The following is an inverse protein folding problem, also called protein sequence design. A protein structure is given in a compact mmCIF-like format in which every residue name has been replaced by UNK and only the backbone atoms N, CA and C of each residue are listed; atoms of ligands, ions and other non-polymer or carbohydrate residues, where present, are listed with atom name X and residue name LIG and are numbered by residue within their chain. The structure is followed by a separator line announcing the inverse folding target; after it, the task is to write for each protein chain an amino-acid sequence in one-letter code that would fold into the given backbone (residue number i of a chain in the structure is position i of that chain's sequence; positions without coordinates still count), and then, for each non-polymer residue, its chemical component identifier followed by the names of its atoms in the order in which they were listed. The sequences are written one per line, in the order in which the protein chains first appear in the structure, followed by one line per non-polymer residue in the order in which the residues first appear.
data_IF_963502231518
#
_entry.id   IF_963502231518
#
_cell.length_a   1.000
_cell.length_b   1.000
_cell.length_c   1.000
_cell.angle_alpha   90.00
_cell.angle_beta   90.00
_cell.angle_gamma   90.00
#
_symmetry.space_group_name_H-M   'P 1'
#
loop_
_entity.id
_entity.type
_entity.pdbx_description
1 polymer ?
#
# COMPACT_ATOMS: atom_id res chain seq x y z
N UNK A 1 15.06 19.66 6.36
CA UNK A 1 14.01 18.60 5.97
C UNK A 1 12.76 19.43 5.74
N UNK A 2 12.27 19.08 4.47
CA UNK A 2 10.78 19.66 4.16
C UNK A 2 9.61 19.78 5.36
N UNK A 3 9.24 20.65 5.94
CA UNK A 3 8.35 20.77 6.58
C UNK A 3 6.55 19.73 6.39
N UNK A 4 6.15 19.48 7.29
CA UNK A 4 4.97 18.34 6.91
C UNK A 4 4.45 18.33 8.39
N UNK A 5 3.20 19.27 8.48
CA UNK A 5 3.05 19.28 9.53
C UNK A 5 1.44 18.91 10.09
N UNK A 6 0.50 18.04 9.15
CA UNK A 6 -0.01 16.95 8.99
C UNK A 6 0.67 15.91 9.48
N UNK A 7 1.60 15.33 9.25
CA UNK A 7 2.38 14.20 9.59
C UNK A 7 4.04 14.54 10.13
N UNK A 8 4.02 14.69 11.54
CA UNK A 8 5.47 15.88 11.72
C UNK A 8 6.76 13.74 12.51
N UNK A 9 7.49 14.19 12.51
CA UNK A 9 8.23 12.78 13.14
C UNK A 9 8.47 12.05 12.92
N UNK A 10 7.94 10.52 13.52
CA UNK A 10 7.66 8.98 13.32
C UNK A 10 6.83 9.32 12.34
N UNK A 11 5.59 9.17 12.28
CA UNK A 11 4.45 9.31 11.54
C UNK A 11 5.39 9.76 9.89
N UNK A 12 5.75 10.92 9.88
CA UNK A 12 6.45 11.31 8.59
C UNK A 12 7.47 9.74 7.88
N UNK A 13 7.89 9.29 9.04
CA UNK A 13 8.72 8.09 8.60
C UNK A 13 8.28 6.92 8.33
N UNK A 14 6.72 6.94 8.85
CA UNK A 14 5.92 5.24 8.44
C UNK A 14 5.21 5.23 7.05
N UNK A 15 4.32 6.86 7.21
CA UNK A 15 4.01 6.54 5.83
C UNK A 15 4.28 7.45 4.18
N UNK A 16 5.35 7.99 4.55
CA UNK A 16 6.11 8.09 3.42
C UNK A 16 7.30 7.25 2.90
N UNK A 17 7.48 6.46 3.85
CA UNK A 17 9.05 5.68 3.31
C UNK A 17 8.72 4.01 3.72
N UNK A 18 8.07 3.80 5.27
CA UNK A 18 7.51 2.23 5.32
C UNK A 18 7.01 1.87 4.88
N UNK A 19 5.40 2.63 4.87
CA UNK A 19 4.49 1.83 4.58
C UNK A 19 4.04 1.49 2.86
N UNK A 20 4.57 2.54 2.17
CA UNK A 20 4.87 2.39 0.33
C UNK A 20 5.50 1.18 -0.12
N UNK A 21 6.84 1.16 0.82
CA UNK A 21 8.00 -0.31 0.75
C UNK A 21 7.08 -1.08 1.25
N UNK A 22 6.19 -1.66 2.07
CA UNK A 22 5.49 -2.49 2.58
C UNK A 22 4.34 -3.12 1.47
N UNK A 23 3.67 -1.86 0.76
CA UNK A 23 1.95 -2.26 0.13
C UNK A 23 3.06 -2.77 -1.16
N UNK A 24 4.35 -2.53 -1.89
CA UNK A 24 4.78 -3.03 -3.27
C UNK A 24 5.24 -4.47 -3.16
N UNK A 25 5.81 -4.85 -1.64
CA UNK A 25 5.77 -6.31 -1.13
C UNK A 25 4.97 -7.61 -2.25
N UNK A 26 3.24 -7.69 -1.88
CA UNK A 26 2.97 -8.10 -2.69
C UNK A 26 3.04 -8.66 -4.07
N UNK A 27 3.39 -7.24 -4.41
CA UNK A 27 2.95 -7.55 -6.27
C UNK A 27 4.94 -7.98 -6.65
N UNK A 28 5.92 -7.47 -5.86
CA UNK A 28 7.53 -7.58 -6.24
C UNK A 28 7.08 -9.53 -5.66
N UNK A 29 6.87 -9.84 -4.66
CA UNK A 29 6.71 -11.16 -4.56
C UNK A 29 6.25 -12.37 -5.49
N UNK A 30 4.81 -12.11 -5.83
CA UNK A 30 4.27 -12.33 -6.72
C UNK A 30 4.60 -12.66 -8.43
N UNK A 31 5.05 -11.28 -8.52
CA UNK A 31 6.14 -11.26 -9.68
C UNK A 31 7.94 -12.07 -9.78
N UNK A 32 7.99 -12.28 -8.51
CA UNK A 32 9.47 -12.99 -8.23
C UNK A 32 9.24 -14.46 -7.89
N UNK A 33 7.90 -15.09 -7.45
CA UNK A 33 7.82 -16.42 -6.95
C UNK A 33 6.75 -17.20 -7.60
N UNK A 34 5.86 -16.03 -8.26
CA UNK A 34 4.76 -16.50 -8.80
C UNK A 34 3.39 -16.44 -7.74
N UNK A 35 2.19 -16.00 -8.39
CA UNK A 35 1.14 -16.14 -8.11
C UNK A 35 1.00 -16.60 -6.83
N UNK A 36 0.91 -18.46 -7.28
CA UNK A 36 0.88 -19.24 -6.13
C UNK A 36 1.21 -19.37 -4.86
N UNK A 37 2.67 -18.07 -4.70
CA UNK A 37 3.31 -18.48 -3.65
C UNK A 37 2.69 -17.29 -2.77
N UNK A 38 1.93 -15.84 -3.27
CA UNK A 38 1.22 -15.06 -2.35
C UNK A 38 -0.37 -15.65 -2.53
N UNK A 39 -0.77 -16.74 -3.19
CA UNK A 39 -1.98 -17.41 -2.89
C UNK A 39 -1.58 -17.96 -1.56
N UNK A 40 -0.65 -19.01 -1.47
CA UNK A 40 -0.19 -19.67 -0.19
C UNK A 40 -0.17 -19.04 0.98
N UNK A 41 0.30 -16.96 0.67
CA UNK A 41 0.89 -16.45 1.67
C UNK A 41 -0.67 -15.68 2.62
N UNK A 42 -1.81 -15.83 1.16
CA UNK A 42 -3.13 -14.79 2.02
C UNK A 42 -3.50 -15.19 3.13
N UNK A 43 -3.20 -16.65 3.17
CA UNK A 43 -3.87 -17.43 4.61
C UNK A 43 -2.74 -18.20 5.23
N UNK A 44 -2.52 -18.64 7.16
CA UNK A 44 -1.63 -19.07 7.60
C UNK A 44 -1.55 -20.44 6.43
N UNK A 45 -0.21 -20.54 6.53
CA UNK A 45 0.06 -21.55 5.07
C UNK A 45 0.32 -22.87 6.14
N UNK A 46 -0.35 -24.35 5.36
CA UNK A 46 -0.50 -25.21 5.66
C UNK A 46 0.19 -26.53 5.25
N UNK A 47 1.45 -25.98 4.27
CA UNK A 47 2.07 -26.46 3.27
C UNK A 47 2.69 -25.57 2.35
N UNK A 48 3.16 -26.42 1.19
CA UNK A 48 4.36 -25.43 0.44
C UNK A 48 3.05 -24.74 -0.57
N UNK A 49 3.51 -24.16 -1.96
CA UNK A 49 2.64 -23.16 -2.54
C UNK A 49 1.98 -24.29 -3.58
N UNK A 50 1.07 -24.44 -3.97
CA UNK A 50 0.34 -25.17 -4.74
C UNK A 50 1.19 -25.00 -6.14
N UNK A 51 1.31 -26.59 -7.10
CA UNK A 51 1.90 -26.28 -7.76
C UNK A 51 0.80 -25.99 -9.14
N UNK A 52 -0.30 -26.12 -8.88
CA UNK A 52 -1.18 -25.57 -10.15
C UNK A 52 -2.53 -24.42 -9.11
N UNK A 53 -3.25 -23.60 -10.07
CA UNK A 53 -3.48 -22.95 -9.72
C UNK A 53 -5.00 -22.71 -10.59
N UNK A 54 -6.18 -23.01 -10.06
CA UNK A 54 -7.24 -22.14 -10.87
C UNK A 54 -7.17 -20.80 -11.84
N UNK A 55 -7.32 -20.67 -13.04
CA UNK A 55 -6.64 -19.84 -14.04
C UNK A 55 -7.94 -18.28 -13.12
N UNK A 56 -9.18 -18.96 -12.77
CA UNK A 56 -9.61 -17.48 -11.84
C UNK A 56 -8.76 -16.61 -11.01
N UNK A 57 -8.46 -17.60 -9.82
CA UNK A 57 -7.93 -17.74 -8.67
C UNK A 57 -6.38 -16.73 -9.03
N UNK A 58 -5.67 -17.26 -10.23
CA UNK A 58 -4.48 -16.69 -10.85
C UNK A 58 -4.79 -15.16 -10.86
N UNK A 59 -5.89 -14.55 -11.68
CA UNK A 59 -6.21 -13.46 -12.25
C UNK A 59 -6.66 -12.79 -10.88
N UNK A 60 -7.76 -13.16 -9.95
CA UNK A 60 -7.62 -12.76 -8.82
C UNK A 60 -6.34 -11.80 -7.95
N UNK A 61 -5.63 -12.83 -7.80
CA UNK A 61 -4.18 -12.77 -7.11
C UNK A 61 -3.41 -11.54 -8.11
N UNK A 62 -3.54 -11.61 -9.20
CA UNK A 62 -3.29 -10.48 -9.95
C UNK A 62 -3.80 -8.94 -9.79
N UNK A 63 -4.81 -9.60 -9.92
CA UNK A 63 -5.70 -7.89 -9.58
C UNK A 63 -5.37 -7.33 -8.26
N UNK A 64 -5.51 -8.51 -7.47
CA UNK A 64 -4.98 -7.69 -6.15
C UNK A 64 -3.59 -7.72 -5.96
N UNK A 65 -2.89 -8.20 -6.21
CA UNK A 65 -0.86 -7.51 -6.53
C UNK A 65 -1.02 -6.15 -6.96
N UNK A 66 -1.44 -5.92 -7.91
CA UNK A 66 -1.82 -4.87 -8.73
C UNK A 66 -2.02 -3.38 -8.29
N UNK A 67 -3.51 -3.98 -6.80
CA UNK A 67 -4.28 -2.83 -6.29
C UNK A 67 -2.86 -2.50 -5.24
N UNK A 68 -2.21 -3.63 -4.91
CA UNK A 68 -1.59 -3.36 -3.62
C UNK A 68 -0.33 -2.18 -4.39
N UNK A 69 -0.09 -1.98 -5.46
CA UNK A 69 0.85 -1.41 -6.38
C UNK A 69 0.23 -0.32 -6.55
N UNK A 70 -0.65 0.30 -7.01
CA UNK A 70 -1.65 1.31 -7.00
C UNK A 70 -1.65 2.10 -6.22
N UNK A 71 -1.77 1.09 -4.14
CA UNK A 71 -1.74 1.82 -3.38
C UNK A 71 -0.42 2.30 -3.04
N UNK A 72 0.89 1.21 -3.29
CA UNK A 72 2.16 2.17 -3.11
C UNK A 72 2.45 3.51 -3.67
N UNK A 73 1.63 3.22 -5.40
CA UNK A 73 2.06 4.57 -6.15
C UNK A 73 0.97 5.97 -5.29
N UNK A 74 -0.19 5.91 -4.93
CA UNK A 74 -0.87 6.71 -4.58
C UNK A 74 -0.42 7.33 -3.30
N UNK A 75 0.36 6.34 -2.25
CA UNK A 75 0.70 6.77 -1.52
C UNK A 75 1.96 7.20 -1.07
N UNK A 76 2.71 6.45 -1.95
CA UNK A 76 4.29 7.55 -2.19
C UNK A 76 3.99 8.55 -2.75
N UNK A 77 3.16 8.67 -4.14
CA UNK A 77 3.25 10.15 -5.02
C UNK A 77 2.31 11.42 -4.30
N UNK A 78 0.70 10.78 -3.66
CA UNK A 78 0.09 11.51 -3.17
C UNK A 78 0.46 12.03 -2.03
N UNK A 79 1.17 11.72 -0.90
CA UNK A 79 1.92 12.30 0.64
C UNK A 79 2.73 13.03 0.29
N UNK A 80 3.58 12.77 -0.36
CA UNK A 80 4.99 13.82 -1.38
C UNK A 80 4.03 15.11 -1.86
N UNK A 81 3.18 14.60 -2.70
CA UNK A 81 2.70 16.49 -3.28
C UNK A 81 1.68 16.64 -2.55
N UNK A 82 0.53 16.35 -1.56
CA UNK A 82 0.48 16.82 -0.66
C UNK A 82 1.52 17.97 0.52
N UNK A 83 2.83 17.41 1.24
CA UNK A 83 3.54 17.57 1.78
C UNK A 83 4.47 19.09 0.90
N UNK A 84 4.81 18.87 -0.57
CA UNK A 84 5.00 19.93 -1.33
C UNK A 84 4.55 21.19 -1.63
N UNK A 85 3.18 20.34 -2.30
CA UNK A 85 1.86 21.65 -2.76
C UNK A 85 1.29 22.54 -1.67
N UNK A 86 1.26 21.98 -0.38
CA UNK A 86 0.56 22.56 0.31
C UNK A 86 1.57 22.81 1.82
N UNK A 87 3.03 22.92 2.00
CA UNK A 87 3.86 23.32 2.91
C UNK A 87 3.47 24.58 3.43
N UNK A 88 2.64 25.21 2.99
CA UNK A 88 2.04 26.59 3.63
C UNK A 88 1.06 26.98 4.15
N UNK A 89 0.10 25.46 3.55
CA UNK A 89 -1.27 25.07 4.21
C UNK A 89 -1.68 24.21 5.12
N UNK A 90 -1.49 24.14 6.50
CA UNK A 90 -1.64 23.25 7.42
C UNK A 90 -2.89 22.39 6.94
N UNK A 91 -4.20 23.56 7.07
CA UNK A 91 -5.29 22.78 7.32
C UNK A 91 -5.56 22.23 5.63
N UNK A 92 -5.07 22.72 4.37
CA UNK A 92 -5.38 21.65 3.37
C UNK A 92 -4.12 20.49 3.62
N UNK A 93 -3.24 20.73 4.63
CA UNK A 93 -2.40 19.39 4.12
C UNK A 93 -3.50 18.18 5.18
N UNK A 94 -3.98 18.78 6.36
CA UNK A 94 -4.90 17.64 7.26
C UNK A 94 -6.00 17.26 6.58
N UNK A 95 -6.99 18.08 5.58
CA UNK A 95 -7.67 17.39 5.01
C UNK A 95 -7.37 16.51 3.85
N UNK A 96 -6.69 16.56 3.33
CA UNK A 96 -5.90 15.96 2.36
C UNK A 96 -5.45 14.40 2.79
N UNK A 97 -4.41 14.52 3.65
CA UNK A 97 -3.90 14.02 4.76
C UNK A 97 -4.88 12.81 5.29
N UNK A 98 -6.39 13.24 6.06
CA UNK A 98 -7.67 12.38 6.16
C UNK A 98 -8.28 11.95 5.55
N UNK A 99 -8.66 12.34 4.20
CA UNK A 99 -8.95 11.81 3.18
C UNK A 99 -8.23 10.36 3.00
N UNK A 100 -6.58 10.27 2.63
CA UNK A 100 -5.88 9.55 2.34
C UNK A 100 -6.31 8.39 3.53
N UNK A 101 -5.74 9.01 4.73
CA UNK A 101 -5.55 7.80 5.47
C UNK A 101 -7.00 7.42 6.32
N UNK A 102 -7.98 7.88 5.83
CA UNK A 102 -9.12 7.43 6.35
C UNK A 102 -9.76 6.70 5.20
N UNK A 103 -9.43 6.84 3.77
CA UNK A 103 -9.68 5.64 3.21
C UNK A 103 -8.94 4.42 3.28
N UNK A 104 -7.49 4.27 3.30
CA UNK A 104 -6.92 3.42 3.61
C UNK A 104 -7.22 2.92 5.07
N UNK A 105 -7.55 3.50 6.08
CA UNK A 105 -8.29 2.44 7.10
C UNK A 105 -9.36 1.81 6.76
N UNK A 106 -10.68 2.55 5.74
CA UNK A 106 -11.73 1.98 5.77
C UNK A 106 -11.59 0.65 4.82
N UNK A 107 -10.14 0.50 3.92
CA UNK A 107 -10.21 -0.68 3.01
C UNK A 107 -9.28 -1.65 4.19
N UNK A 108 -8.65 -1.36 5.40
CA UNK A 108 -8.47 -2.28 5.73
C UNK A 108 -9.38 -3.44 7.03
N UNK A 109 -10.32 -2.14 7.38
CA UNK A 109 -11.75 -2.94 7.98
C UNK A 109 -12.63 -3.66 7.30
N UNK A 110 -12.40 -3.53 5.96
CA UNK A 110 -13.09 -3.87 5.07
C UNK A 110 -12.80 -5.49 4.50
N UNK A 111 -11.08 -5.49 4.66
CA UNK A 111 -10.67 -6.58 4.00
C UNK A 111 -10.96 -8.26 4.64
#
# INVERSE_FOLDING_TARGET
MTKFDALPGYYKFIFLYFEPISEIGPFVTSFMWGPSWFYNELVPPTGPPPDSMDPRATIAVWQLTICYLLMCIMTSLGYRAVRDTLSNNPAGQEKLMGVFLGSLALADVTQ
#
